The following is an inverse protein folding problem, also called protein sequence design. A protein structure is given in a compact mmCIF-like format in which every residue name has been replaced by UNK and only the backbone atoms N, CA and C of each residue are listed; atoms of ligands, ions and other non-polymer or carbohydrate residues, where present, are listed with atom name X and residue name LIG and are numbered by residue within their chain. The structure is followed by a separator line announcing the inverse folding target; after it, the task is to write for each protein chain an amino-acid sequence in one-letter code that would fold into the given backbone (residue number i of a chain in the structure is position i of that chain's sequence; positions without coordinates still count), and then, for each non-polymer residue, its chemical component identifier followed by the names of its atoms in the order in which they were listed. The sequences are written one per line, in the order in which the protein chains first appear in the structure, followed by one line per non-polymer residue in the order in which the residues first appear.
data_IF_228453587486
#
_entry.id   IF_228453587486
#
_cell.length_a   1.000
_cell.length_b   1.000
_cell.length_c   1.000
_cell.angle_alpha   90.00
_cell.angle_beta   90.00
_cell.angle_gamma   90.00
#
_symmetry.space_group_name_H-M   'P 1'
#
loop_
_entity.id
_entity.type
_entity.pdbx_description
1 polymer ?
#
# COMPACT_ATOMS: atom_id res chain seq x y z
N UNK A 1 -71.47 8.18 -23.22
CA UNK A 1 -70.27 7.56 -23.90
C UNK A 1 -69.15 8.22 -23.58
N UNK A 2 -67.93 7.56 -23.92
CA UNK A 2 -66.53 7.65 -23.26
C UNK A 2 -66.40 8.20 -22.26
N UNK A 3 -65.69 7.64 -21.15
CA UNK A 3 -64.66 7.00 -20.53
C UNK A 3 -63.57 7.82 -20.32
N UNK A 4 -62.57 7.83 -19.32
CA UNK A 4 -61.14 7.65 -19.49
C UNK A 4 -60.49 8.44 -18.30
N UNK A 5 -60.15 7.39 -17.37
CA UNK A 5 -59.14 7.63 -16.59
C UNK A 5 -57.67 7.60 -16.57
N UNK A 6 -57.04 8.69 -15.84
CA UNK A 6 -55.48 8.49 -15.86
C UNK A 6 -55.37 9.25 -14.74
N UNK A 7 -55.17 8.80 -13.54
CA UNK A 7 -53.60 8.93 -12.58
C UNK A 7 -52.44 8.45 -13.10
N UNK A 8 -51.28 9.53 -13.06
CA UNK A 8 -50.31 9.08 -12.72
C UNK A 8 -49.08 10.26 -12.19
N UNK A 9 -49.01 9.44 -11.42
CA UNK A 9 -48.01 10.15 -10.50
C UNK A 9 -46.32 9.72 -11.37
N UNK A 10 -46.04 10.81 -11.72
CA UNK A 10 -44.28 10.35 -12.01
C UNK A 10 -43.25 11.61 -10.62
N UNK A 11 -43.16 10.75 -9.33
CA UNK A 11 -41.93 10.83 -9.07
C UNK A 11 -40.72 10.27 -9.46
N UNK A 12 -39.68 10.68 -10.38
CA UNK A 12 -38.97 10.65 -10.90
C UNK A 12 -37.95 12.30 -10.99
N UNK A 13 -36.58 12.19 -10.11
CA UNK A 13 -35.32 10.73 -10.10
C UNK A 13 -34.43 11.21 -9.57
N UNK A 14 -33.89 11.08 -7.75
CA UNK A 14 -32.88 11.49 -7.50
C UNK A 14 -32.51 10.26 -7.10
N UNK A 15 -31.61 9.50 -8.26
CA UNK A 15 -30.63 8.69 -7.83
C UNK A 15 -29.84 8.63 -9.37
N UNK A 16 -28.64 9.34 -8.97
CA UNK A 16 -27.58 9.49 -9.96
C UNK A 16 -26.48 10.27 -8.82
N UNK A 17 -25.81 9.08 -7.93
CA UNK A 17 -24.80 9.78 -7.24
C UNK A 17 -23.97 8.42 -6.20
N UNK A 18 -24.92 7.10 -6.06
CA UNK A 18 -24.52 6.23 -6.07
C UNK A 18 -23.29 5.59 -6.38
N UNK A 19 -23.01 5.65 -7.40
CA UNK A 19 -21.70 5.05 -8.67
C UNK A 19 -20.29 6.23 -8.50
N UNK A 20 -20.60 7.68 -8.13
CA UNK A 20 -19.45 8.21 -8.10
C UNK A 20 -18.58 8.24 -7.05
N UNK A 21 -19.28 7.78 -5.97
CA UNK A 21 -18.48 7.61 -4.06
C UNK A 21 -17.16 6.52 -4.11
N UNK A 22 -18.05 5.27 -4.95
CA UNK A 22 -17.18 4.19 -4.16
C UNK A 22 -16.01 3.56 -5.68
N UNK A 23 -15.94 4.85 -6.84
CA UNK A 23 -14.94 4.53 -7.76
C UNK A 23 -14.27 5.39 -7.25
N UNK A 24 -14.06 6.69 -6.58
CA UNK A 24 -13.74 8.00 -5.76
C UNK A 24 -12.77 7.22 -4.55
N UNK A 25 -13.39 6.39 -3.46
CA UNK A 25 -13.04 5.91 -2.71
C UNK A 25 -12.02 4.52 -2.82
N UNK A 26 -11.92 3.64 -3.91
CA UNK A 26 -10.72 3.04 -4.39
C UNK A 26 -10.08 3.73 -4.96
N UNK A 27 -10.10 5.06 -5.65
CA UNK A 27 -8.65 5.88 -6.14
C UNK A 27 -8.19 6.49 -5.04
N UNK A 28 -8.80 6.78 -4.13
CA UNK A 28 -8.20 7.11 -2.67
C UNK A 28 -7.98 6.00 -2.06
N UNK A 29 -7.98 4.98 -2.05
CA UNK A 29 -6.95 3.48 -1.29
C UNK A 29 -6.46 3.21 -2.08
N UNK A 30 -6.38 3.12 -3.51
CA UNK A 30 -4.98 2.78 -4.34
C UNK A 30 -3.76 4.26 -4.36
N UNK A 31 -4.32 5.22 -4.39
CA UNK A 31 -3.66 6.07 -4.33
C UNK A 31 -2.60 6.19 -2.59
N UNK A 32 -3.62 5.85 -1.63
CA UNK A 32 -2.89 5.68 -0.56
C UNK A 32 -1.73 3.99 -0.27
N UNK A 33 -2.00 3.16 -0.68
CA UNK A 33 -1.54 2.02 -1.16
C UNK A 33 -0.44 2.52 -2.09
N UNK A 34 -0.21 2.84 -2.96
CA UNK A 34 0.92 3.04 -3.35
C UNK A 34 2.03 4.13 -2.82
N UNK A 35 1.64 4.93 -1.96
CA UNK A 35 2.07 5.69 -1.10
C UNK A 35 2.67 5.09 -0.41
N UNK A 36 2.13 4.23 0.17
CA UNK A 36 2.80 3.16 1.60
C UNK A 36 3.63 1.81 0.84
N UNK A 37 3.56 1.79 -0.05
CA UNK A 37 4.23 0.52 -0.55
C UNK A 37 5.45 1.33 -0.73
N UNK A 38 5.74 2.74 -1.24
CA UNK A 38 7.07 3.21 -2.13
C UNK A 38 7.86 3.96 -0.23
N UNK A 39 7.15 4.30 0.42
CA UNK A 39 7.84 4.49 1.65
C UNK A 39 8.46 3.53 2.47
N UNK A 40 7.44 2.26 2.08
CA UNK A 40 8.03 0.72 2.85
C UNK A 40 9.22 0.29 2.22
N UNK A 41 8.83 0.50 0.81
CA UNK A 41 10.18 -0.50 0.14
C UNK A 41 11.17 0.37 -0.59
N UNK A 42 11.07 1.43 -0.88
CA UNK A 42 12.02 2.58 -1.27
C UNK A 42 13.39 2.88 0.01
N UNK A 43 14.58 2.54 -0.50
CA UNK A 43 15.81 3.40 0.43
C UNK A 43 16.83 4.06 -0.36
N UNK A 44 17.40 4.79 0.10
CA UNK A 44 18.43 5.31 -0.36
C UNK A 44 19.77 4.54 -0.44
N UNK A 45 21.06 4.26 -0.72
CA UNK A 45 22.06 3.45 -0.52
C UNK A 45 22.64 4.72 0.67
N UNK A 46 23.12 3.59 1.83
CA UNK A 46 23.97 4.15 3.01
C UNK A 46 24.98 4.54 2.81
N UNK A 47 26.01 5.54 3.28
CA UNK A 47 27.13 6.38 3.12
C UNK A 47 27.74 4.72 3.07
N UNK A 48 29.01 4.45 2.23
CA UNK A 48 30.11 3.73 2.06
C UNK A 48 30.74 3.45 3.51
N UNK A 49 30.55 2.29 3.88
CA UNK A 49 31.01 1.57 5.18
C UNK A 49 30.07 2.32 6.35
N UNK A 50 28.43 2.83 6.21
CA UNK A 50 27.83 3.48 7.31
C UNK A 50 26.97 2.40 7.46
N UNK A 51 26.93 2.81 9.07
CA UNK A 51 25.87 2.16 9.53
C UNK A 51 24.44 2.27 9.04
N UNK A 52 23.07 1.66 9.36
CA UNK A 52 22.22 2.03 8.77
C UNK A 52 21.49 2.90 10.29
N UNK A 53 21.38 4.48 10.02
CA UNK A 53 21.20 5.63 10.97
C UNK A 53 19.95 5.15 11.58
N UNK A 54 19.88 5.89 12.86
CA UNK A 54 18.36 5.68 13.63
C UNK A 54 17.33 6.56 12.68
N UNK A 55 17.86 8.02 12.33
CA UNK A 55 17.59 8.74 11.66
C UNK A 55 17.02 8.37 10.45
N UNK A 56 17.31 7.70 9.84
CA UNK A 56 17.27 6.93 8.48
C UNK A 56 15.35 5.97 8.74
N UNK A 57 15.69 5.21 9.81
CA UNK A 57 14.81 4.43 10.13
C UNK A 57 13.35 5.58 10.74
N UNK A 58 13.84 6.40 11.67
CA UNK A 58 12.79 7.29 12.25
C UNK A 58 12.14 8.27 10.99
N UNK A 59 12.57 8.52 9.71
CA UNK A 59 11.97 9.25 8.82
C UNK A 59 11.42 8.73 8.04
N UNK A 60 11.53 6.92 8.11
CA UNK A 60 10.68 6.03 7.09
C UNK A 60 9.24 5.88 8.10
N UNK A 61 9.62 5.44 9.31
CA UNK A 61 7.97 5.15 10.20
C UNK A 61 7.42 6.84 10.83
N UNK A 62 8.19 7.61 10.57
CA UNK A 62 7.25 9.19 10.20
C UNK A 62 6.38 9.30 8.85
N UNK A 63 6.86 8.78 8.22
CA UNK A 63 6.62 9.07 6.14
C UNK A 63 5.27 7.59 6.72
N UNK A 64 5.65 6.66 6.64
CA UNK A 64 4.31 5.37 7.09
C UNK A 64 3.54 5.69 7.76
N UNK A 65 3.69 6.22 8.96
CA UNK A 65 2.73 6.22 10.25
C UNK A 65 1.02 7.49 9.69
N UNK A 66 1.26 8.13 9.09
CA UNK A 66 -0.02 8.42 8.45
C UNK A 66 -0.79 7.83 7.42
N UNK A 67 -0.40 7.01 6.72
CA UNK A 67 -0.73 6.27 6.04
C UNK A 67 -1.06 4.68 6.36
N UNK A 68 -0.99 4.43 7.59
CA UNK A 68 -1.19 3.08 8.20
C UNK A 68 -2.62 3.33 9.61
N UNK A 69 -3.13 2.18 9.72
CA UNK A 69 -3.69 2.38 11.09
C UNK A 69 -2.39 2.46 12.32
N UNK A 70 -3.10 2.19 13.05
CA UNK A 70 -2.07 2.34 14.77
C UNK A 70 -1.52 1.36 15.00
N UNK A 71 -2.52 0.02 15.00
CA UNK A 71 -2.43 -1.72 15.40
C UNK A 71 -1.29 -1.97 14.66
N UNK A 72 -1.31 -1.89 13.07
CA UNK A 72 -0.49 -1.98 12.05
C UNK A 72 0.52 -1.96 12.07
N UNK A 73 0.76 -0.12 12.48
CA UNK A 73 1.67 0.18 12.41
C UNK A 73 2.81 0.35 13.50
N UNK A 74 2.40 0.12 14.68
CA UNK A 74 3.31 -0.74 16.10
C UNK A 74 3.45 -1.93 15.53
N UNK A 75 2.65 -2.57 15.10
CA UNK A 75 2.99 -4.26 15.14
C UNK A 75 4.69 -4.25 14.08
N UNK A 76 4.17 -3.17 12.91
CA UNK A 76 5.28 -3.67 11.83
C UNK A 76 6.58 -3.18 12.36
N UNK A 77 6.32 -1.78 12.95
CA UNK A 77 7.49 -1.17 13.61
C UNK A 77 8.43 -1.86 14.84
N UNK A 78 7.31 -2.49 15.61
CA UNK A 78 8.20 -3.66 16.52
C UNK A 78 8.74 -4.33 15.92
N UNK A 79 8.10 -5.09 14.75
CA UNK A 79 8.91 -6.48 13.81
C UNK A 79 9.55 -6.34 13.03
N UNK A 80 10.70 -4.40 13.07
CA UNK A 80 11.23 -3.85 12.58
C UNK A 80 10.79 -4.24 10.75
N UNK A 81 10.24 -4.19 10.07
CA UNK A 81 9.72 -4.21 9.28
C UNK A 81 10.19 -3.29 8.11
N UNK A 82 9.75 -2.15 8.65
CA UNK A 82 9.90 -0.63 7.67
C UNK A 82 11.45 -0.26 7.39
N UNK A 83 12.24 -0.95 8.39
CA UNK A 83 14.09 -1.39 8.23
C UNK A 83 14.41 -1.81 6.77
N UNK A 84 13.15 -2.68 6.81
CA UNK A 84 14.28 -4.03 5.90
C UNK A 84 14.64 -3.41 4.28
N UNK A 85 14.14 -2.70 3.82
CA UNK A 85 14.54 -1.84 2.46
C UNK A 85 15.71 -1.09 2.63
N UNK A 86 16.15 -0.67 3.92
CA UNK A 86 17.41 -0.18 4.15
C UNK A 86 18.24 -0.97 4.58
N UNK A 87 17.89 -2.31 4.74
CA UNK A 87 19.64 -3.79 5.14
C UNK A 87 19.62 -3.93 3.72
N UNK A 88 18.64 -4.16 3.05
CA UNK A 88 18.68 -4.45 1.64
C UNK A 88 19.52 -3.18 0.70
N UNK A 89 19.11 -1.89 0.68
CA UNK A 89 19.95 -1.12 0.24
C UNK A 89 21.49 -1.63 0.96
N UNK A 90 21.56 -1.62 1.97
CA UNK A 90 23.49 -1.53 2.38
C UNK A 90 23.75 -2.88 1.77
N UNK A 91 23.62 -4.03 2.00
CA UNK A 91 23.93 -5.47 1.75
C UNK A 91 23.95 -5.14 -0.16
N UNK A 92 23.07 -4.72 -0.51
CA UNK A 92 23.53 -4.63 -2.02
C UNK A 92 24.29 -3.14 -2.59
N UNK A 93 24.78 -2.77 -1.50
CA UNK A 93 25.27 -1.31 -1.50
C UNK A 93 24.36 -0.23 -3.32
N UNK A 94 23.27 -0.44 -2.92
CA UNK A 94 22.41 0.41 -4.20
C UNK A 94 21.36 1.32 -3.55
N UNK A 95 20.87 1.62 -4.25
CA UNK A 95 19.17 2.44 -3.95
C UNK A 95 18.40 1.31 -4.35
N UNK A 96 17.51 0.70 -2.99
CA UNK A 96 16.01 0.46 -3.66
C UNK A 96 15.39 1.01 -4.26
N UNK A 97 14.67 0.62 -5.28
CA UNK A 97 13.55 1.53 -5.92
C UNK A 97 12.28 0.66 -6.59
N UNK A 98 11.14 1.39 -6.29
CA UNK A 98 9.91 0.26 -6.74
C UNK A 98 9.23 1.18 -7.82
N UNK A 99 9.17 0.05 -8.60
CA UNK A 99 8.22 0.54 -10.10
C UNK A 99 7.25 -0.63 -10.39
N UNK A 100 6.31 -0.29 -11.14
CA UNK A 100 5.49 -0.71 -12.32
C UNK A 100 4.26 -1.32 -11.23
N UNK A 101 4.11 -0.84 -10.20
CA UNK A 101 3.21 -0.83 -9.36
C UNK A 101 1.93 -0.68 -9.66
N UNK A 102 0.95 -1.58 -9.56
CA UNK A 102 -0.31 -1.99 -10.37
C UNK A 102 -1.18 -2.65 -8.92
N UNK A 103 -2.49 -2.19 -9.04
CA UNK A 103 -3.18 -2.31 -8.14
C UNK A 103 -4.89 -2.67 -8.62
N UNK A 104 -5.68 -3.72 -8.08
CA UNK A 104 -6.69 -4.42 -8.80
C UNK A 104 -7.39 -4.60 -7.48
N UNK A 105 -8.55 -4.14 -7.45
CA UNK A 105 -10.03 -4.44 -6.51
C UNK A 105 -10.18 -5.84 -6.24
N UNK A 106 -9.97 -6.33 -5.24
CA UNK A 106 -10.10 -7.76 -4.61
C UNK A 106 -12.03 -7.23 -4.61
N UNK A 107 -12.19 -7.03 -3.00
CA UNK A 107 -13.16 -6.52 -1.97
C UNK A 107 -13.09 -4.98 -2.13
N UNK A 108 -14.22 -4.68 -2.09
CA UNK A 108 -14.83 -2.96 -1.64
C UNK A 108 -15.99 -2.87 -0.68
N UNK A 109 -16.32 -2.27 0.10
CA UNK A 109 -17.24 -2.17 0.84
C UNK A 109 -17.23 -0.63 1.60
N UNK A 110 -17.88 -0.18 2.13
CA UNK A 110 -17.63 1.10 2.78
C UNK A 110 -16.60 1.41 3.57
N UNK A 111 -16.16 0.25 4.38
CA UNK A 111 -15.00 0.75 5.23
C UNK A 111 -13.97 0.00 5.01
N UNK A 112 -14.14 -0.97 4.37
CA UNK A 112 -12.85 -1.50 4.07
C UNK A 112 -12.45 -1.84 2.48
N UNK A 113 -11.26 -2.03 2.02
CA UNK A 113 -10.59 -1.73 0.48
C UNK A 113 -9.81 -3.13 0.11
N UNK A 114 -9.70 -4.16 -0.40
CA UNK A 114 -9.04 -5.21 -0.64
C UNK A 114 -8.17 -4.93 -1.79
N UNK A 115 -7.04 -4.67 -2.11
CA UNK A 115 -6.41 -4.43 -3.49
C UNK A 115 -5.54 -5.93 -3.64
N UNK A 116 -5.45 -6.74 -4.61
CA UNK A 116 -4.23 -7.26 -5.19
C UNK A 116 -3.41 -6.20 -6.22
N UNK A 117 -2.03 -6.65 -6.06
CA UNK A 117 -0.65 -5.50 -6.53
C UNK A 117 0.31 -6.58 -6.94
N UNK A 118 0.84 -5.76 -8.16
CA UNK A 118 2.04 -6.67 -8.63
C UNK A 118 2.88 -5.29 -8.46
N UNK A 119 4.10 -5.37 -9.05
CA UNK A 119 5.38 -4.36 -9.18
C UNK A 119 6.51 -5.26 -9.52
N UNK A 120 7.53 -4.09 -9.23
CA UNK A 120 9.10 -4.50 -9.08
C UNK A 120 9.68 -3.65 -8.18
N UNK A 121 10.64 -4.73 -7.27
CA UNK A 121 11.76 -4.08 -6.73
C UNK A 121 13.10 -4.60 -7.49
N UNK A 122 13.33 -3.61 -7.81
CA UNK A 122 15.06 -3.50 -8.23
C UNK A 122 16.24 -2.63 -7.05
N UNK A 123 17.40 -3.10 -7.40
CA UNK A 123 18.43 -2.98 -6.68
C UNK A 123 19.67 -3.13 -7.41
N UNK A 124 20.90 -2.59 -7.83
CA UNK A 124 22.20 -2.93 -8.46
C UNK A 124 21.46 -3.49 -9.70
N UNK A 125 21.70 -4.72 -9.93
CA UNK A 125 21.76 -5.43 -11.28
C UNK A 125 20.25 -6.10 -11.11
N UNK A 126 19.44 -6.72 -9.62
CA UNK A 126 18.91 -6.91 -9.32
C UNK A 126 17.59 -6.98 -9.71
N UNK A 127 16.40 -7.58 -9.58
CA UNK A 127 14.94 -7.08 -9.58
C UNK A 127 14.37 -8.55 -8.85
N UNK A 128 13.36 -7.91 -8.31
CA UNK A 128 12.21 -9.23 -7.34
C UNK A 128 10.89 -8.63 -7.90
N UNK A 129 9.94 -9.49 -8.36
CA UNK A 129 8.47 -9.12 -8.71
C UNK A 129 7.75 -9.19 -7.19
N UNK A 130 7.40 -7.87 -7.00
CA UNK A 130 6.37 -7.71 -5.87
C UNK A 130 5.05 -8.60 -5.88
N UNK A 131 4.33 -9.37 -5.30
CA UNK A 131 2.83 -9.84 -5.69
C UNK A 131 2.60 -10.04 -4.50
N UNK A 132 1.32 -9.09 -4.07
CA UNK A 132 0.64 -9.07 -2.73
C UNK A 132 -0.87 -8.56 -2.48
N UNK A 133 -1.46 -9.03 -1.35
CA UNK A 133 -2.99 -8.24 -1.48
C UNK A 133 -2.88 -7.23 -0.31
N UNK A 134 -3.39 -6.11 0.04
CA UNK A 134 -3.12 -5.14 0.76
C UNK A 134 -4.75 -4.80 1.23
N UNK A 135 -4.68 -4.63 2.18
CA UNK A 135 -5.91 -4.03 2.89
C UNK A 135 -6.18 -2.79 3.50
N UNK A 136 -7.32 -2.15 3.06
CA UNK A 136 -7.61 -0.60 3.84
C UNK A 136 -8.32 -0.45 4.50
N UNK A 137 -8.57 -0.03 5.54
CA UNK A 137 -9.84 1.00 6.32
C UNK A 137 -9.93 1.91 6.61
N UNK A 138 -10.97 2.23 6.35
CA UNK A 138 -11.72 3.70 6.74
C UNK A 138 -11.84 3.99 7.91
N UNK A 139 -11.00 5.13 7.95
CA UNK A 139 -10.45 5.74 10.01
C UNK A 139 -10.71 7.39 9.45
N UNK A 140 -11.68 7.71 10.74
CA UNK A 140 -11.51 8.88 10.27
C UNK A 140 -12.24 9.45 9.27
N UNK A 141 -12.95 8.65 7.90
CA UNK A 141 -13.18 9.24 6.41
C UNK A 141 -11.56 9.20 5.87
N UNK A 142 -10.36 8.62 6.46
CA UNK A 142 -9.56 8.74 5.35
C UNK A 142 -9.25 7.01 5.39
N UNK A 143 -8.64 6.70 4.43
CA UNK A 143 -8.12 5.33 4.19
C UNK A 143 -6.81 4.91 4.36
N UNK A 144 -6.81 4.13 5.01
CA UNK A 144 -5.41 3.55 5.98
C UNK A 144 -4.90 2.67 5.81
N UNK A 145 -3.54 1.82 5.61
CA UNK A 145 -3.44 0.66 5.50
C UNK A 145 -3.33 -0.11 6.61
N UNK A 146 -3.95 -1.20 6.73
CA UNK A 146 -4.73 -1.96 7.64
C UNK A 146 -3.71 -3.34 7.91
N UNK A 147 -3.23 -4.25 6.65
CA UNK A 147 -2.59 -5.13 6.31
C UNK A 147 -2.16 -5.18 5.26
N UNK A 148 -0.95 -5.91 5.35
CA UNK A 148 -0.20 -5.87 4.01
C UNK A 148 0.86 -7.54 3.59
N UNK A 149 0.34 -8.26 2.91
CA UNK A 149 0.76 -9.56 2.78
C UNK A 149 1.24 -9.78 1.30
N UNK A 150 2.43 -10.09 1.15
CA UNK A 150 2.97 -10.45 -0.21
C UNK A 150 4.07 -11.06 0.25
N UNK A 151 4.73 -11.64 -1.55
CA UNK A 151 5.81 -12.67 -1.46
C UNK A 151 6.76 -11.95 -0.84
N UNK A 152 7.09 -11.85 0.69
CA UNK A 152 7.87 -11.40 1.42
C UNK A 152 9.41 -12.58 2.02
N UNK A 153 9.05 -13.62 1.39
CA UNK A 153 9.75 -15.01 1.61
C UNK A 153 11.20 -14.86 0.51
N UNK A 154 10.84 -14.02 -0.54
CA UNK A 154 11.83 -14.16 -1.53
C UNK A 154 13.07 -12.43 -1.10
N UNK A 155 12.48 -11.70 -0.50
CA UNK A 155 13.21 -10.48 0.15
C UNK A 155 14.13 -11.10 1.15
N UNK A 156 13.42 -12.58 2.14
CA UNK A 156 14.22 -12.28 3.11
C UNK A 156 15.56 -13.43 2.89
N UNK A 157 15.26 -13.89 1.65
CA UNK A 157 16.17 -14.33 1.26
C UNK A 157 17.76 -13.78 0.66
N UNK A 158 17.20 -12.24 0.19
CA UNK A 158 18.21 -11.57 0.16
C UNK A 158 19.48 -11.21 1.39
N UNK A 159 18.78 -11.06 2.46
CA UNK A 159 18.93 -10.80 3.81
C UNK A 159 20.25 -11.77 4.27
N UNK A 160 19.61 -13.60 4.54
CA UNK A 160 19.87 -14.31 5.15
C UNK A 160 20.99 -14.60 4.12
N UNK A 161 21.53 -15.05 2.58
CA UNK A 161 22.12 -15.10 1.67
C UNK A 161 23.71 -14.37 2.12
N UNK A 162 23.32 -13.42 2.95
CA UNK A 162 24.77 -12.13 3.26
C UNK A 162 25.36 -12.49 4.50
N UNK A 163 24.29 -13.15 5.08
CA UNK A 163 24.33 -13.65 6.43
C UNK A 163 25.52 -14.28 7.10
N UNK A 164 26.06 -15.55 6.22
CA UNK A 164 26.93 -16.33 5.79
C UNK A 164 28.36 -16.20 5.62
N UNK A 165 28.61 -15.48 4.95
CA UNK A 165 29.47 -14.74 4.17
C UNK A 165 30.59 -13.55 4.84
#
# INVERSE_FOLDING_TARGET
MRMSFTVLILLFTLILSACTSNDRDLDEAIKVAKVYKIAELEANQPKPNGEISMEAIEAKEEAIKPLTNTKFFESNKMSRVYSRSLLIAKIKESKVVVSDLKFTSKNQSENEIELEYSGLMSFAKEKIELEGIITLLKEENEWKVNNDVYNFEDLISIIDENIDN
#
